data_IF_805212884471
#
_entry.id   IF_805212884471
#
_cell.length_a   1.000
_cell.length_b   1.000
_cell.length_c   1.000
_cell.angle_alpha   90.00
_cell.angle_beta   90.00
_cell.angle_gamma   90.00
#
_symmetry.space_group_name_H-M   'P 1'
#
loop_
_entity.id
_entity.type
_entity.pdbx_description
1 polymer ?
#
# COMPACT_ATOMS: atom_id res chain seq x y z
N UNK A 1 -28.52 8.37 -34.42
CA UNK A 1 -28.00 7.22 -34.16
C UNK A 1 -27.82 6.90 -32.30
N UNK A 2 -28.57 7.29 -31.77
CA UNK A 2 -28.42 7.04 -29.75
C UNK A 2 -27.59 5.73 -29.95
N UNK A 3 -25.92 6.11 -29.79
CA UNK A 3 -25.34 4.84 -28.78
C UNK A 3 -25.84 4.34 -27.62
N UNK A 4 -26.54 3.18 -27.69
CA UNK A 4 -27.25 2.52 -26.52
C UNK A 4 -26.20 2.10 -25.59
N UNK A 5 -25.95 2.60 -24.45
CA UNK A 5 -25.34 1.89 -23.91
C UNK A 5 -25.57 0.88 -22.72
N UNK A 6 -24.28 0.23 -22.81
CA UNK A 6 -24.48 -1.32 -22.04
C UNK A 6 -24.60 -1.22 -20.52
N UNK A 7 -25.07 -2.39 -19.97
CA UNK A 7 -25.04 -2.95 -18.61
C UNK A 7 -23.06 -2.95 -18.44
N UNK A 8 -22.47 -2.73 -16.99
CA UNK A 8 -21.26 -2.53 -17.02
C UNK A 8 -21.33 -4.09 -16.56
N UNK A 9 -22.00 -4.67 -15.50
CA UNK A 9 -21.92 -5.71 -15.38
C UNK A 9 -21.92 -7.21 -16.12
N UNK A 10 -23.05 -7.06 -17.26
CA UNK A 10 -22.80 -8.17 -18.05
C UNK A 10 -22.41 -7.79 -19.51
N UNK A 11 -22.28 -7.01 -19.51
CA UNK A 11 -21.63 -5.93 -20.91
C UNK A 11 -22.18 -6.89 -22.18
N UNK A 12 -23.81 -6.87 -22.14
CA UNK A 12 -24.70 -7.57 -22.73
C UNK A 12 -26.16 -6.84 -23.11
N UNK A 13 -26.82 -6.71 -21.84
CA UNK A 13 -28.11 -5.65 -21.94
C UNK A 13 -28.09 -4.60 -21.96
N UNK A 14 -28.95 -3.81 -22.65
CA UNK A 14 -29.15 -2.32 -22.28
C UNK A 14 -28.94 -1.63 -20.74
N UNK A 15 -28.73 -0.55 -20.68
CA UNK A 15 -28.29 0.31 -19.13
C UNK A 15 -29.28 1.05 -18.86
N UNK A 16 -30.56 0.08 -18.10
CA UNK A 16 -31.94 0.94 -17.73
C UNK A 16 -31.71 1.52 -15.70
N UNK A 17 -30.74 0.97 -15.46
CA UNK A 17 -30.67 1.76 -13.76
C UNK A 17 -29.15 1.95 -13.48
N UNK A 18 -29.61 3.05 -12.71
CA UNK A 18 -28.13 4.05 -11.87
C UNK A 18 -28.43 3.56 -10.23
N UNK A 19 -27.50 2.85 -10.27
CA UNK A 19 -27.41 2.87 -8.56
C UNK A 19 -26.11 3.37 -8.25
N UNK A 20 -26.51 3.71 -6.93
CA UNK A 20 -25.74 4.93 -5.71
C UNK A 20 -24.54 3.94 -5.59
N UNK A 21 -22.86 4.42 -5.74
CA UNK A 21 -21.73 3.24 -5.28
C UNK A 21 -21.51 4.64 -3.93
N UNK A 22 -20.76 3.85 -3.33
CA UNK A 22 -19.33 4.90 -2.42
C UNK A 22 -19.03 5.48 -2.89
N UNK A 23 -18.39 5.72 -4.49
CA UNK A 23 -17.94 6.81 -5.07
C UNK A 23 -18.99 7.70 -5.66
N UNK A 24 -19.41 9.04 -4.96
CA UNK A 24 -20.72 9.52 -5.64
C UNK A 24 -20.44 10.21 -6.62
N UNK A 25 -19.23 10.28 -7.34
CA UNK A 25 -19.24 10.75 -8.66
C UNK A 25 -19.61 9.40 -9.63
N UNK A 26 -19.70 8.13 -9.03
CA UNK A 26 -19.57 7.08 -10.15
C UNK A 26 -20.52 6.23 -10.38
N UNK A 27 -21.62 6.15 -9.86
CA UNK A 27 -22.94 5.48 -9.61
C UNK A 27 -22.50 3.94 -10.88
N UNK A 28 -23.14 3.24 -10.75
CA UNK A 28 -23.09 1.40 -10.97
C UNK A 28 -24.39 1.84 -12.25
N UNK A 29 -23.51 1.61 -13.33
CA UNK A 29 -24.84 1.58 -14.84
C UNK A 29 -24.92 -0.13 -15.17
N UNK A 30 -26.05 -0.56 -14.68
CA UNK A 30 -26.71 -2.09 -14.49
C UNK A 30 -28.15 -1.83 -15.59
N UNK A 31 -28.31 -3.36 -16.06
CA UNK A 31 -29.78 -3.40 -16.43
C UNK A 31 -30.44 -4.29 -15.13
N UNK A 32 -31.60 -3.96 -14.96
CA UNK A 32 -32.72 -4.29 -13.98
C UNK A 32 -31.89 -5.97 -13.33
N UNK A 33 -31.77 -6.57 -14.23
CA UNK A 33 -31.46 -7.99 -13.41
C UNK A 33 -29.91 -8.09 -13.14
N UNK A 34 -28.91 -7.26 -13.62
CA UNK A 34 -27.12 -7.31 -12.91
C UNK A 34 -28.20 -6.53 -11.57
N UNK A 35 -28.90 -5.52 -11.63
CA UNK A 35 -28.62 -4.50 -10.38
C UNK A 35 -29.65 -5.30 -9.24
N UNK A 36 -30.52 -6.42 -9.32
CA UNK A 36 -31.36 -7.25 -8.51
C UNK A 36 -29.95 -8.20 -8.13
N UNK A 37 -29.17 -8.61 -8.61
CA UNK A 37 -28.70 -9.70 -8.09
C UNK A 37 -26.83 -9.02 -7.61
N UNK A 38 -26.90 -7.56 -7.71
CA UNK A 38 -25.87 -6.79 -6.94
C UNK A 38 -26.72 -6.70 -5.86
N UNK A 39 -27.78 -6.34 -5.58
CA UNK A 39 -28.56 -6.14 -4.23
C UNK A 39 -28.18 -7.20 -3.01
N UNK A 40 -28.76 -8.56 -3.55
CA UNK A 40 -28.50 -9.88 -3.58
C UNK A 40 -27.34 -10.62 -3.23
N UNK A 41 -26.43 -9.78 -3.46
CA UNK A 41 -24.96 -10.00 -3.55
C UNK A 41 -24.77 -11.45 -4.36
N UNK A 42 -25.46 -11.53 -5.09
CA UNK A 42 -25.59 -13.21 -6.28
C UNK A 42 -25.21 -12.30 -7.58
N UNK A 43 -23.94 -11.69 -7.71
CA UNK A 43 -23.31 -10.93 -8.92
C UNK A 43 -22.42 -12.30 -9.36
N UNK A 44 -22.38 -13.00 -11.01
CA UNK A 44 -21.92 -13.95 -11.30
C UNK A 44 -20.61 -13.48 -11.33
N UNK A 45 -19.54 -14.90 -11.56
CA UNK A 45 -17.71 -13.54 -11.67
C UNK A 45 -17.97 -13.42 -12.35
N UNK A 46 -18.10 -13.19 -13.48
CA UNK A 46 -18.00 -12.31 -14.97
C UNK A 46 -18.30 -10.82 -14.53
N UNK A 47 -19.63 -10.84 -13.91
CA UNK A 47 -20.70 -9.55 -13.81
C UNK A 47 -19.66 -8.59 -12.36
N UNK A 48 -19.39 -9.22 -11.92
CA UNK A 48 -18.80 -8.93 -10.71
C UNK A 48 -17.14 -8.39 -10.99
N UNK A 49 -16.72 -9.20 -11.69
CA UNK A 49 -15.09 -8.82 -12.43
C UNK A 49 -15.35 -7.54 -13.49
N UNK A 50 -16.44 -7.35 -13.94
CA UNK A 50 -16.60 -5.95 -15.00
C UNK A 50 -17.00 -5.17 -14.13
N UNK A 51 -17.71 -4.94 -13.10
CA UNK A 51 -17.84 -3.96 -12.34
C UNK A 51 -16.78 -3.31 -11.11
N UNK A 52 -15.79 -4.52 -10.68
CA UNK A 52 -14.67 -4.48 -9.97
C UNK A 52 -13.67 -3.67 -10.79
N UNK A 53 -13.39 -4.18 -11.84
CA UNK A 53 -12.72 -3.36 -12.94
C UNK A 53 -12.49 -1.83 -12.98
N UNK A 54 -14.15 -1.19 -13.21
CA UNK A 54 -14.64 0.06 -13.09
C UNK A 54 -14.49 0.64 -11.82
N UNK A 55 -14.80 -0.05 -10.86
CA UNK A 55 -15.53 0.72 -9.34
C UNK A 55 -14.27 0.28 -8.35
N UNK A 56 -13.37 -0.52 -8.94
CA UNK A 56 -12.87 -1.50 -7.42
C UNK A 56 -13.50 -2.38 -6.59
N UNK A 57 -12.69 -3.66 -6.63
CA UNK A 57 -13.07 -4.49 -5.56
C UNK A 57 -13.41 -3.52 -3.95
N UNK A 58 -12.86 -2.45 -3.91
CA UNK A 58 -12.84 -2.16 -1.98
C UNK A 58 -14.47 -1.31 -1.71
N UNK A 59 -15.34 -1.44 -2.97
CA UNK A 59 -16.43 -0.79 -2.77
C UNK A 59 -17.56 -1.94 -2.48
N UNK A 60 -18.51 -0.99 -1.43
CA UNK A 60 -19.12 -2.31 0.02
C UNK A 60 -19.73 -2.89 -1.15
N UNK A 61 -21.02 -2.87 -2.18
CA UNK A 61 -21.21 -4.09 -3.06
C UNK A 61 -20.46 -4.73 -3.66
N UNK A 62 -19.41 -4.55 -3.72
CA UNK A 62 -18.42 -5.65 -4.46
C UNK A 62 -16.57 -6.40 -3.46
N UNK A 63 -17.10 -6.20 -2.30
CA UNK A 63 -15.86 -6.57 -1.23
C UNK A 63 -15.78 -7.71 -0.77
N UNK A 64 -14.69 -8.25 -0.65
CA UNK A 64 -14.28 -9.50 -0.31
C UNK A 64 -15.25 -10.29 0.99
N UNK A 65 -15.87 -9.81 2.00
CA UNK A 65 -17.17 -10.23 2.75
C UNK A 65 -18.05 -10.77 2.08
N UNK A 66 -18.64 -10.19 0.57
CA UNK A 66 -19.29 -10.61 -0.18
C UNK A 66 -19.09 -11.32 -1.51
N UNK A 67 -17.88 -11.32 -1.75
CA UNK A 67 -17.46 -11.82 -3.26
C UNK A 67 -15.62 -12.56 -2.68
N UNK A 68 -15.28 -13.25 -3.38
CA UNK A 68 -13.71 -14.03 -3.59
C UNK A 68 -12.79 -13.06 -4.62
N UNK A 69 -12.03 -12.84 -4.63
CA UNK A 69 -11.05 -12.23 -5.47
C UNK A 69 -11.44 -12.88 -7.61
N UNK A 70 -11.92 -14.23 -7.46
CA UNK A 70 -12.30 -14.57 -8.33
C UNK A 70 -13.81 -14.55 -8.96
N UNK A 71 -14.63 -13.64 -8.10
CA UNK A 71 -15.85 -12.90 -8.40
C UNK A 71 -16.80 -14.21 -7.36
N UNK A 72 -16.88 -15.06 -7.07
CA UNK A 72 -17.02 -16.31 -6.20
C UNK A 72 -18.13 -15.62 -5.07
N UNK A 73 -19.26 -15.49 -5.04
CA UNK A 73 -19.99 -15.05 -4.31
C UNK A 73 -20.20 -16.22 -3.09
N UNK A 74 -20.18 -15.40 -1.53
CA UNK A 74 -20.25 -16.13 -0.43
C UNK A 74 -21.56 -16.30 0.76
N UNK A 75 -21.87 -15.04 0.57
CA UNK A 75 -23.37 -14.80 0.88
C UNK A 75 -24.55 -14.32 0.41
N UNK A 76 -24.57 -15.06 -0.47
CA UNK A 76 -25.35 -14.88 -1.70
C UNK A 76 -27.34 -15.46 -1.28
N UNK A 77 -27.88 -14.45 -1.01
CA UNK A 77 -29.29 -14.54 -1.06
C UNK A 77 -30.44 -15.55 -1.70
N UNK A 78 -29.42 -15.58 -3.27
CA UNK A 78 -30.45 -15.95 -4.40
C UNK A 78 -28.82 -16.85 -5.20
N UNK A 79 -29.98 -18.05 -5.13
CA UNK A 79 -28.78 -19.25 -5.90
C UNK A 79 -28.86 -19.00 -7.38
N UNK A 80 -27.44 -18.90 -7.56
CA UNK A 80 -27.10 -18.41 -9.34
C UNK A 80 -26.09 -19.25 -9.66
N UNK A 81 -26.83 -20.02 -11.11
CA UNK A 81 -26.31 -21.25 -11.86
C UNK A 81 -25.02 -20.33 -12.70
N UNK A 82 -24.13 -21.00 -12.65
CA UNK A 82 -22.89 -20.56 -12.99
C UNK A 82 -22.50 -20.83 -14.65
N UNK A 83 -22.50 -20.85 -15.43
CA UNK A 83 -21.65 -21.47 -16.39
C UNK A 83 -20.27 -21.33 -16.90
N UNK A 84 -19.42 -21.92 -17.37
CA UNK A 84 -17.89 -21.51 -17.69
C UNK A 84 -17.65 -20.47 -18.43
N UNK A 85 -18.56 -19.73 -19.26
CA UNK A 85 -18.53 -18.45 -20.22
C UNK A 85 -18.91 -17.10 -19.05
N UNK A 86 -18.89 -17.78 -17.64
CA UNK A 86 -19.98 -16.59 -17.15
C UNK A 86 -18.33 -16.45 -15.58
N UNK A 87 -17.59 -17.65 -15.75
CA UNK A 87 -16.55 -16.90 -14.87
C UNK A 87 -15.18 -15.85 -14.95
N UNK A 88 -14.69 -15.21 -13.72
CA UNK A 88 -14.17 -14.55 -14.27
C UNK A 88 -12.79 -14.93 -15.05
N UNK A 89 -12.07 -14.35 -15.54
CA UNK A 89 -10.77 -14.07 -16.50
C UNK A 89 -9.49 -14.75 -15.35
N UNK A 90 -8.96 -15.29 -15.41
CA UNK A 90 -7.75 -16.11 -14.68
C UNK A 90 -6.35 -15.55 -14.89
N UNK A 91 -5.59 -15.03 -14.20
CA UNK A 91 -3.66 -14.78 -14.60
C UNK A 91 -3.47 -15.46 -16.23
N UNK A 92 -4.00 -16.69 -16.03
CA UNK A 92 -3.12 -17.25 -17.05
C UNK A 92 -3.68 -17.03 -18.94
N UNK A 93 -5.01 -16.71 -17.98
CA UNK A 93 -5.50 -16.03 -19.43
C UNK A 93 -5.44 -14.64 -19.96
N UNK A 94 -5.07 -13.60 -19.00
CA UNK A 94 -5.15 -12.48 -19.19
C UNK A 94 -3.70 -12.10 -19.58
N UNK A 95 -2.74 -13.01 -19.10
CA UNK A 95 -1.19 -12.20 -19.03
C UNK A 95 -0.46 -11.97 -20.40
N UNK A 96 -0.86 -12.34 -21.66
CA UNK A 96 -0.56 -12.07 -22.95
C UNK A 96 -0.89 -10.38 -23.54
N UNK A 97 -1.99 -10.28 -22.82
CA UNK A 97 -3.05 -8.98 -22.99
C UNK A 97 -3.07 -7.78 -21.68
N UNK A 98 -2.01 -7.02 -22.30
CA UNK A 98 -1.39 -6.05 -21.09
C UNK A 98 -2.96 -4.76 -20.59
N UNK A 99 -4.10 -4.71 -21.71
CA UNK A 99 -4.89 -4.49 -21.37
C UNK A 99 -6.33 -5.04 -19.90
N UNK A 100 -6.26 -7.02 -20.57
CA UNK A 100 -7.20 -7.22 -19.66
C UNK A 100 -6.25 -7.57 -18.35
N UNK A 101 -4.85 -7.75 -18.05
CA UNK A 101 -3.76 -7.79 -17.43
C UNK A 101 -3.82 -6.40 -16.34
N UNK A 102 -4.11 -5.34 -16.89
CA UNK A 102 -4.20 -4.65 -16.00
C UNK A 102 -5.47 -4.61 -15.25
N UNK A 103 -6.09 -4.89 -15.78
CA UNK A 103 -8.07 -5.16 -15.50
C UNK A 103 -8.24 -6.03 -14.51
N UNK A 104 -7.71 -7.13 -15.12
CA UNK A 104 -6.99 -8.17 -13.53
C UNK A 104 -6.56 -7.78 -12.49
N UNK A 105 -5.67 -6.70 -12.71
CA UNK A 105 -4.75 -6.26 -11.79
C UNK A 105 -5.54 -6.01 -10.81
N UNK A 106 -6.32 -4.80 -10.81
CA UNK A 106 -7.47 -3.68 -10.34
C UNK A 106 -8.47 -5.13 -9.22
N UNK A 107 -8.64 -6.10 -9.66
CA UNK A 107 -9.31 -6.68 -8.91
C UNK A 107 -9.07 -7.45 -7.58
N UNK A 108 -7.58 -7.95 -7.81
CA UNK A 108 -6.50 -8.25 -7.31
C UNK A 108 -6.63 -7.77 -5.43
N UNK A 109 -7.11 -8.20 -4.08
CA UNK A 109 -6.56 -7.12 -3.28
C UNK A 109 -5.13 -6.43 -3.05
N UNK A 110 -4.18 -7.23 -3.35
CA UNK A 110 -3.24 -6.49 -3.45
C UNK A 110 -2.19 -6.58 -4.74
N UNK A 111 -1.49 -6.20 -5.51
CA UNK A 111 -0.79 -5.99 -6.23
C UNK A 111 0.30 -7.65 -6.24
N UNK A 112 0.13 -8.56 -6.24
CA UNK A 112 0.91 -10.19 -6.12
C UNK A 112 2.02 -10.05 -7.11
N UNK A 113 2.87 -10.89 -6.37
CA UNK A 113 4.40 -10.96 -6.86
C UNK A 113 3.79 -11.70 -8.57
N UNK A 114 2.81 -12.55 -8.54
CA UNK A 114 2.88 -13.44 -10.11
C UNK A 114 1.96 -12.21 -10.69
N UNK A 115 1.25 -11.71 -10.44
CA UNK A 115 0.77 -10.45 -11.49
C UNK A 115 2.18 -9.43 -11.63
N UNK A 116 3.04 -9.00 -11.12
CA UNK A 116 3.57 -7.68 -11.19
C UNK A 116 4.64 -8.55 -12.20
N UNK A 117 5.58 -9.73 -11.99
CA UNK A 117 6.04 -10.83 -13.13
C UNK A 117 5.43 -11.02 -14.52
N UNK A 118 3.87 -10.94 -14.29
CA UNK A 118 3.18 -11.01 -15.42
C UNK A 118 3.56 -10.24 -16.36
N UNK A 119 2.55 -8.63 -15.55
CA UNK A 119 3.12 -7.00 -16.12
C UNK A 119 4.83 -6.68 -16.50
N UNK A 120 5.93 -7.84 -15.82
CA UNK A 120 6.88 -7.70 -16.44
C UNK A 120 7.30 -8.38 -17.64
N UNK A 121 6.61 -9.25 -17.68
CA UNK A 121 7.03 -9.61 -19.28
C UNK A 121 6.67 -8.74 -20.63
N UNK A 122 5.96 -7.94 -20.44
CA UNK A 122 5.61 -6.74 -21.76
C UNK A 122 6.36 -5.63 -21.48
N UNK A 123 6.77 -4.65 -23.00
CA UNK A 123 7.55 -3.63 -22.78
C UNK A 123 7.15 -2.58 -21.62
N UNK A 124 8.68 -2.01 -21.47
CA UNK A 124 8.04 -0.99 -20.62
C UNK A 124 7.49 -0.03 -21.44
N UNK A 125 7.57 0.62 -22.34
CA UNK A 125 7.31 1.65 -22.97
C UNK A 125 5.46 2.00 -22.91
N UNK A 126 5.04 0.24 -23.28
CA UNK A 126 3.50 -0.12 -23.32
C UNK A 126 2.96 -0.23 -22.24
N UNK A 127 3.86 -0.38 -21.28
CA UNK A 127 3.12 -0.74 -19.70
C UNK A 127 2.91 0.64 -19.44
N UNK A 128 3.93 1.53 -19.31
CA UNK A 128 3.79 3.35 -19.02
C UNK A 128 2.82 3.63 -19.55
N UNK A 129 2.27 3.42 -21.53
CA UNK A 129 1.53 4.29 -22.01
C UNK A 129 -0.13 4.26 -21.12
N UNK A 130 0.33 2.79 -21.04
CA UNK A 130 -1.58 2.19 -20.91
C UNK A 130 -1.93 2.37 -19.53
N UNK A 131 -0.82 2.19 -18.35
CA UNK A 131 -0.92 2.48 -16.93
C UNK A 131 -1.36 4.73 -16.95
N UNK A 132 -0.56 5.34 -17.50
CA UNK A 132 -1.10 6.36 -17.83
C UNK A 132 -2.18 6.74 -18.52
N UNK A 133 -2.66 5.82 -19.50
CA UNK A 133 -4.00 5.93 -20.20
C UNK A 133 -5.01 5.61 -19.19
N UNK A 134 -5.01 4.40 -18.65
CA UNK A 134 -6.12 3.96 -17.60
C UNK A 134 -5.84 5.07 -16.31
N UNK A 135 -4.76 5.39 -15.50
CA UNK A 135 -5.23 6.41 -14.82
C UNK A 135 -6.08 7.91 -15.43
N UNK A 136 -5.57 8.17 -16.70
CA UNK A 136 -6.42 9.59 -16.86
C UNK A 136 -7.77 9.19 -17.32
N UNK A 137 -8.47 8.03 -17.86
CA UNK A 137 -9.61 7.79 -17.91
C UNK A 137 -10.59 7.54 -17.22
N UNK A 138 -9.85 7.47 -15.84
CA UNK A 138 -11.22 6.85 -14.61
C UNK A 138 -10.93 8.39 -13.23
N UNK A 139 -11.89 8.29 -13.02
CA UNK A 139 -12.15 9.21 -11.61
C UNK A 139 -11.92 8.19 -10.48
N UNK A 140 -11.98 7.42 -10.74
CA UNK A 140 -11.91 6.11 -9.03
C UNK A 140 -10.60 5.95 -8.53
N UNK A 141 -10.69 6.48 -7.45
CA UNK A 141 -9.47 6.71 -6.79
C UNK A 141 -8.57 5.30 -6.49
N UNK A 142 -9.52 4.30 -5.90
CA UNK A 142 -8.33 3.21 -6.03
C UNK A 142 -8.15 2.57 -7.15
N UNK A 143 -8.94 2.61 -8.36
CA UNK A 143 -8.21 2.17 -9.47
C UNK A 143 -7.01 3.05 -10.05
N UNK A 144 -6.88 4.53 -10.08
CA UNK A 144 -5.75 5.48 -9.67
C UNK A 144 -4.46 4.94 -8.88
N UNK A 145 -4.89 4.52 -7.53
CA UNK A 145 -4.11 3.71 -6.28
C UNK A 145 -3.50 2.74 -7.10
N UNK A 146 -4.49 1.56 -7.51
CA UNK A 146 -3.29 0.63 -8.67
C UNK A 146 -2.59 1.15 -9.94
N UNK A 147 -3.12 2.06 -10.60
CA UNK A 147 -2.31 2.59 -11.24
C UNK A 147 -0.50 2.99 -10.85
N UNK A 148 -0.44 3.63 -10.01
CA UNK A 148 0.66 3.76 -8.87
C UNK A 148 1.51 2.67 -8.26
N UNK A 149 0.52 1.57 -8.04
CA UNK A 149 1.29 1.11 -7.17
C UNK A 149 1.93 -0.19 -8.34
N UNK A 150 1.78 -0.29 -9.60
CA UNK A 150 2.21 -0.97 -10.89
C UNK A 150 3.33 -0.54 -11.18
N UNK A 151 3.21 0.93 -11.17
CA UNK A 151 4.52 2.44 -11.42
C UNK A 151 5.35 2.02 -10.44
N UNK A 152 5.04 1.66 -9.57
CA UNK A 152 6.32 1.54 -8.20
C UNK A 152 6.65 0.26 -8.56
N UNK A 153 6.11 -1.01 -8.35
CA UNK A 153 6.53 -1.87 -8.61
C UNK A 153 7.14 -2.76 -9.45
N UNK A 154 6.98 -2.66 -11.04
CA UNK A 154 6.67 -2.34 -12.29
C UNK A 154 7.21 -1.76 -13.05
N UNK A 155 7.24 -0.55 -13.05
CA UNK A 155 8.15 0.73 -13.93
C UNK A 155 9.24 0.95 -13.59
N UNK A 156 9.62 1.10 -11.66
CA UNK A 156 10.26 2.13 -11.81
C UNK A 156 10.99 3.37 -11.83
N UNK A 157 12.52 3.08 -12.34
CA UNK A 157 12.80 4.39 -13.16
C UNK A 157 12.39 5.04 -14.59
N UNK A 158 11.83 4.00 -15.04
CA UNK A 158 10.99 4.43 -16.43
C UNK A 158 10.30 5.17 -16.62
N UNK A 159 9.79 5.20 -15.07
CA UNK A 159 8.47 6.02 -15.40
C UNK A 159 8.86 7.76 -14.21
N UNK A 160 10.10 7.90 -14.13
CA UNK A 160 10.69 8.98 -13.40
C UNK A 160 9.77 10.38 -14.53
N UNK A 161 10.03 10.34 -15.63
CA UNK A 161 9.23 11.80 -15.75
C UNK A 161 7.56 11.81 -15.63
N UNK A 162 6.67 10.90 -15.40
CA UNK A 162 5.48 11.31 -15.52
C UNK A 162 5.37 11.06 -13.99
N UNK A 163 6.44 10.74 -13.09
CA UNK A 163 5.53 10.83 -11.77
C UNK A 163 6.17 11.94 -10.91
N UNK A 164 7.58 12.70 -11.71
CA UNK A 164 7.12 14.13 -11.38
C UNK A 164 6.17 15.04 -11.88
N UNK A 165 5.36 14.94 -12.87
CA UNK A 165 4.34 15.41 -13.47
C UNK A 165 3.32 15.18 -12.52
N UNK A 166 3.05 14.29 -11.98
CA UNK A 166 2.18 13.69 -10.80
C UNK A 166 2.52 14.63 -9.42
N UNK A 167 3.57 14.24 -9.36
CA UNK A 167 4.05 14.99 -8.02
C UNK A 167 3.58 16.42 -7.86
N UNK A 168 4.02 17.62 -9.03
CA UNK A 168 3.49 18.58 -8.69
C UNK A 168 1.82 18.98 -8.97
N UNK A 169 0.95 18.04 -9.26
CA UNK A 169 -0.52 18.09 -9.86
C UNK A 169 -1.23 17.36 -8.50
N UNK A 170 -0.78 16.47 -8.14
CA UNK A 170 -1.55 15.20 -6.93
C UNK A 170 -2.47 15.88 -5.88
N UNK A 171 -3.21 15.68 -5.76
CA UNK A 171 -4.16 16.14 -4.23
C UNK A 171 -3.67 15.43 -3.23
N UNK A 172 -3.66 15.52 -2.30
CA UNK A 172 -3.36 14.82 -0.48
C UNK A 172 -3.98 13.35 -0.86
N UNK A 173 -5.09 13.33 -1.28
CA UNK A 173 -5.69 11.78 -1.40
C UNK A 173 -4.59 10.55 -2.33
N UNK A 174 -3.83 11.19 -2.93
CA UNK A 174 -3.26 10.31 -3.59
C UNK A 174 -1.58 10.53 -3.20
N UNK A 175 -1.20 10.75 -1.77
CA UNK A 175 0.06 11.08 -1.14
C UNK A 175 1.14 9.88 -1.22
N UNK A 176 0.25 8.62 -0.55
CA UNK A 176 0.50 7.05 -0.57
C UNK A 176 1.06 6.39 -1.66
N UNK A 177 0.51 6.39 -2.51
CA UNK A 177 0.40 5.65 -3.67
C UNK A 177 1.52 5.83 -4.57
N UNK A 178 1.56 8.16 -4.62
CA UNK A 178 2.15 8.37 -5.12
C UNK A 178 3.67 8.36 -4.59
N UNK A 179 3.86 8.74 -3.71
CA UNK A 179 5.16 8.48 -2.65
C UNK A 179 5.75 6.94 -2.87
N UNK A 180 5.77 6.19 -2.98
CA UNK A 180 5.45 4.71 -3.48
C UNK A 180 6.43 4.72 -4.84
N UNK A 181 5.46 5.25 -5.75
CA UNK A 181 6.03 5.65 -7.33
C UNK A 181 7.06 6.65 -6.81
N UNK A 182 7.21 7.79 -6.30
CA UNK A 182 8.83 8.73 -6.26
C UNK A 182 9.58 7.65 -5.48
N UNK A 183 9.46 6.68 -4.61
CA UNK A 183 10.62 6.49 -4.03
C UNK A 183 11.50 5.16 -5.32
N UNK A 184 10.55 4.51 -5.67
CA UNK A 184 10.97 3.38 -7.13
C UNK A 184 11.65 4.39 -8.13
N UNK A 185 10.64 5.05 -8.36
CA UNK A 185 11.29 6.03 -9.50
C UNK A 185 11.76 7.20 -10.08
N UNK A 186 12.23 7.81 -8.83
CA UNK A 186 12.95 9.11 -8.63
C UNK A 186 14.55 8.99 -7.87
N UNK A 187 15.40 9.67 -8.29
CA UNK A 187 16.34 9.73 -6.80
C UNK A 187 16.20 10.24 -5.46
N UNK A 188 16.46 9.47 -4.73
CA UNK A 188 16.16 9.11 -3.57
C UNK A 188 15.56 10.55 -2.43
N UNK A 189 17.38 11.32 -2.99
CA UNK A 189 16.58 12.63 -2.48
C UNK A 189 16.16 13.53 -2.67
N UNK A 190 15.69 13.40 -4.56
CA UNK A 190 14.70 14.06 -4.91
C UNK A 190 12.97 13.60 -4.24
N UNK A 191 12.80 12.39 -4.75
CA UNK A 191 11.77 11.88 -4.06
C UNK A 191 11.44 12.34 -2.66
N UNK A 192 12.34 11.81 -2.05
CA UNK A 192 12.27 12.17 -0.64
C UNK A 192 11.62 13.44 -0.02
N UNK A 193 12.72 14.65 -0.85
CA UNK A 193 12.01 15.62 -0.58
C UNK A 193 10.61 16.31 -0.80
N UNK A 194 10.34 15.51 -1.75
CA UNK A 194 9.60 16.22 -2.42
C UNK A 194 7.80 15.51 -1.70
N UNK A 195 8.39 14.22 -1.32
CA UNK A 195 7.52 13.36 -0.59
C UNK A 195 7.20 14.40 0.77
N UNK A 196 8.59 14.85 1.70
CA UNK A 196 8.30 15.29 2.86
C UNK A 196 7.80 17.06 3.00
N UNK A 197 7.76 17.02 2.10
CA UNK A 197 7.32 18.59 1.55
C UNK A 197 5.63 18.47 1.74
N UNK A 198 5.08 17.46 0.68
CA UNK A 198 3.75 17.38 1.20
C UNK A 198 3.21 16.38 2.65
N UNK A 199 4.01 15.91 3.45
CA UNK A 199 3.70 15.53 4.85
C UNK A 199 3.51 16.38 5.91
N UNK A 200 3.97 17.77 5.12
CA UNK A 200 4.04 19.00 6.06
C UNK A 200 2.68 19.66 6.14
N UNK A 201 1.81 18.95 5.41
CA UNK A 201 0.56 19.62 5.70
C UNK A 201 -0.42 18.47 6.39
N UNK A 202 -0.11 17.78 7.27
CA UNK A 202 -1.10 16.85 7.71
C UNK A 202 -0.88 16.60 8.84
N UNK A 203 -1.70 16.57 9.58
CA UNK A 203 -2.04 16.87 10.94
C UNK A 203 -1.18 16.31 11.90
N UNK A 204 -0.75 16.95 13.18
CA UNK A 204 0.25 16.27 14.07
C UNK A 204 -0.17 14.43 14.60
N UNK A 205 -1.97 14.48 14.52
CA UNK A 205 -2.47 13.44 15.02
C UNK A 205 -2.38 11.96 13.72
N UNK A 206 -2.09 12.26 12.55
CA UNK A 206 -2.34 11.72 11.40
C UNK A 206 -1.02 11.20 11.05
N UNK A 207 0.34 12.39 11.23
CA UNK A 207 1.58 12.54 10.82
C UNK A 207 2.34 11.19 11.07
N UNK A 208 2.36 10.19 12.23
CA UNK A 208 2.82 9.24 12.18
C UNK A 208 2.49 7.90 11.55
N UNK A 209 1.36 7.72 11.41
CA UNK A 209 0.83 6.80 10.54
C UNK A 209 1.20 7.03 8.87
N UNK A 210 0.89 8.28 8.50
CA UNK A 210 1.13 8.83 7.13
C UNK A 210 2.72 8.81 6.80
N UNK A 211 3.67 9.29 7.62
CA UNK A 211 5.13 9.18 7.63
C UNK A 211 5.33 7.84 7.41
N UNK A 212 4.86 6.82 7.62
CA UNK A 212 5.54 5.34 7.71
C UNK A 212 4.87 5.15 6.42
N UNK A 213 3.79 5.22 6.26
CA UNK A 213 3.27 4.65 5.10
C UNK A 213 3.64 5.74 3.72
N UNK A 214 4.08 6.58 3.67
CA UNK A 214 4.69 7.30 2.77
C UNK A 214 6.38 6.90 2.70
N UNK A 215 6.89 6.92 3.94
CA UNK A 215 8.50 7.27 3.91
C UNK A 215 9.28 6.08 3.66
N UNK A 216 8.75 4.91 4.32
CA UNK A 216 9.36 3.41 4.49
C UNK A 216 9.93 2.95 3.57
N UNK A 217 9.64 3.17 2.03
CA UNK A 217 10.60 2.69 0.88
C UNK A 217 11.62 3.34 0.50
N UNK A 218 11.76 4.60 1.18
CA UNK A 218 12.51 5.30 0.88
C UNK A 218 14.17 5.13 1.42
N UNK A 219 13.56 4.30 2.41
CA UNK A 219 14.91 3.89 3.07
C UNK A 219 16.30 4.63 3.78
N UNK A 220 15.99 6.21 4.02
CA UNK A 220 17.01 6.94 4.37
C UNK A 220 17.48 7.47 5.56
N UNK A 221 18.38 7.86 5.93
CA UNK A 221 19.15 7.87 7.16
C UNK A 221 18.52 9.38 7.73
N UNK A 222 18.14 9.99 6.03
CA UNK A 222 17.55 11.33 5.82
C UNK A 222 16.04 11.79 6.89
N UNK A 223 15.43 10.65 6.36
CA UNK A 223 13.91 10.37 7.55
C UNK A 223 14.46 10.36 9.23
N UNK A 224 15.64 9.82 9.33
CA UNK A 224 15.43 9.97 10.88
C UNK A 224 16.05 11.23 11.23
N UNK A 225 16.95 11.96 10.38
CA UNK A 225 17.01 13.63 10.81
C UNK A 225 15.95 14.78 10.88
N UNK A 226 14.87 14.34 9.77
CA UNK A 226 13.85 15.06 10.01
C UNK A 226 12.48 14.46 11.02
N UNK A 227 12.16 13.06 11.22
CA UNK A 227 11.90 12.92 12.69
C UNK A 227 12.55 13.10 13.67
N UNK A 228 13.78 13.77 14.11
CA UNK A 228 14.54 14.47 14.97
C UNK A 228 13.24 15.57 15.41
N UNK A 229 13.28 16.27 14.56
CA UNK A 229 12.41 17.81 14.13
C UNK A 229 11.03 17.66 14.52
N UNK A 230 10.40 16.78 14.01
CA UNK A 230 8.66 16.25 13.63
C UNK A 230 8.16 15.28 15.01
N UNK A 231 9.08 14.31 15.31
CA UNK A 231 8.32 13.73 16.35
C UNK A 231 8.27 14.74 17.46
N UNK A 232 6.69 15.26 17.59
CA UNK A 232 6.08 15.76 19.43
C UNK A 232 5.73 14.14 20.76
N UNK A 233 5.67 13.73 19.60
CA UNK A 233 4.92 12.86 21.14
C UNK A 233 5.01 11.52 20.59
N UNK A 234 5.29 10.35 21.94
CA UNK A 234 5.37 8.83 20.75
C UNK A 234 4.57 8.41 20.24
N UNK A 235 4.81 6.97 19.41
CA UNK A 235 3.82 6.46 18.69
C UNK A 235 4.71 5.26 17.99
N UNK A 236 4.24 4.01 18.15
CA UNK A 236 4.68 2.62 17.43
C UNK A 236 5.04 2.79 16.14
N UNK A 237 4.59 3.82 14.98
CA UNK A 237 4.97 3.62 13.52
C UNK A 237 6.05 4.31 13.74
N UNK A 238 6.29 5.28 14.34
CA UNK A 238 7.85 6.17 14.40
C UNK A 238 8.84 4.69 14.62
N UNK A 239 8.98 3.37 15.42
CA UNK A 239 9.55 3.08 15.36
C UNK A 239 9.84 1.97 14.25
N UNK A 240 8.38 1.77 13.68
CA UNK A 240 8.73 0.70 12.34
C UNK A 240 9.13 1.74 11.48
N UNK A 241 9.18 3.21 11.03
CA UNK A 241 10.08 3.75 9.91
C UNK A 241 11.00 4.26 10.58
N UNK A 242 11.71 3.77 11.61
CA UNK A 242 13.10 4.20 12.18
C UNK A 242 13.85 3.09 11.37
N UNK A 243 12.82 1.57 12.02
CA UNK A 243 13.70 0.60 11.83
C UNK A 243 14.26 0.42 10.30
N UNK A 244 13.22 0.90 9.24
CA UNK A 244 13.26 0.80 7.85
C UNK A 244 14.50 1.90 7.17
N UNK A 245 14.87 2.98 7.73
CA UNK A 245 15.73 3.99 7.44
C UNK A 245 16.85 3.80 7.73
N UNK A 246 17.74 2.62 7.79
CA UNK A 246 18.95 2.91 8.31
C UNK A 246 19.41 3.38 9.65
N UNK A 247 18.72 2.95 10.46
CA UNK A 247 19.48 3.04 12.13
C UNK A 247 20.45 2.68 12.65
N UNK A 248 21.13 3.80 13.11
CA UNK A 248 22.61 2.85 13.41
C UNK A 248 22.90 3.04 14.99
N UNK A 249 23.51 1.73 15.68
CA UNK A 249 23.82 2.19 17.25
C UNK A 249 24.02 3.75 17.99
N UNK A 250 25.01 4.08 17.27
CA UNK A 250 25.52 5.60 17.69
C UNK A 250 23.72 6.65 17.74
N UNK A 251 22.84 6.65 17.09
CA UNK A 251 21.75 7.10 16.84
C UNK A 251 21.12 6.88 17.78
N UNK A 252 20.83 5.65 17.99
CA UNK A 252 19.96 4.66 19.12
C UNK A 252 20.52 4.96 20.43
N UNK A 253 22.03 5.03 20.66
CA UNK A 253 22.39 5.50 22.03
C UNK A 253 21.76 6.90 22.18
N UNK A 254 21.84 8.05 21.29
CA UNK A 254 21.84 9.28 21.58
C UNK A 254 19.78 9.53 21.85
N UNK A 255 19.28 8.82 20.63
CA UNK A 255 18.04 8.60 21.51
C UNK A 255 17.36 8.01 22.52
N UNK A 256 18.27 7.22 23.10
CA UNK A 256 17.73 6.53 24.62
C UNK A 256 18.20 7.78 26.04
N UNK A 257 19.52 8.40 25.27
CA UNK A 257 19.80 9.00 26.13
C UNK A 257 19.67 10.55 25.92
N UNK A 258 18.44 10.73 25.04
CA UNK A 258 17.54 12.38 24.97
C UNK A 258 16.52 12.03 25.66
N UNK A 259 16.03 10.58 25.72
CA UNK A 259 14.87 10.45 27.01
C UNK A 259 13.37 10.66 25.87
N UNK A 260 12.21 10.56 26.58
CA UNK A 260 11.12 10.23 25.92
C UNK A 260 10.63 11.91 25.01
N UNK A 261 9.94 11.34 23.61
CA UNK A 261 9.54 10.69 23.14
C UNK A 261 10.79 9.18 22.48
N UNK A 262 12.17 9.77 22.02
CA UNK A 262 12.78 9.24 21.66
C UNK A 262 13.55 8.01 22.18
N UNK A 263 14.03 7.75 23.26
CA UNK A 263 14.09 6.40 23.85
C UNK A 263 13.30 4.95 23.68
N UNK A 264 12.11 5.60 23.66
CA UNK A 264 10.79 4.33 23.31
C UNK A 264 10.88 4.31 22.05
N UNK A 265 10.71 5.15 20.82
CA UNK A 265 11.27 5.40 19.89
C UNK A 265 12.27 4.10 19.53
N UNK A 266 13.71 4.22 19.59
CA UNK A 266 14.45 3.74 19.93
C UNK A 266 14.70 2.14 20.04
N UNK A 267 13.80 2.15 21.32
CA UNK A 267 13.49 0.78 21.82
C UNK A 267 12.75 -0.09 20.94
N UNK A 268 11.77 0.63 20.28
CA UNK A 268 10.76 0.08 18.96
C UNK A 268 11.16 -0.25 17.59
N UNK A 269 12.53 0.66 17.33
CA UNK A 269 13.63 0.70 16.32
C UNK A 269 14.15 -0.51 16.33
N UNK A 270 14.77 -1.17 17.46
CA UNK A 270 15.13 -2.48 17.80
C UNK A 270 14.57 -3.54 17.62
N UNK A 271 13.38 -3.33 18.52
CA UNK A 271 12.38 -4.76 18.54
C UNK A 271 12.19 -4.93 16.81
N UNK A 272 11.50 -4.10 16.43
CA UNK A 272 11.36 -4.22 14.67
C UNK A 272 12.21 -4.75 14.04
N UNK A 273 13.38 -4.53 14.09
CA UNK A 273 14.64 -5.40 13.88
C UNK A 273 14.85 -6.72 13.82
N UNK A 274 14.33 -7.22 14.87
CA UNK A 274 14.30 -8.62 15.57
C UNK A 274 12.93 -9.43 14.52
N UNK A 275 13.17 -10.65 14.28
CA UNK A 275 12.98 -11.60 13.22
C UNK A 275 11.21 -11.93 13.93
N UNK A 276 10.51 -12.17 12.80
CA UNK A 276 9.09 -12.83 13.98
C UNK A 276 8.22 -11.45 14.88
N UNK A 277 8.60 -10.65 15.28
CA UNK A 277 8.43 -9.47 15.45
C UNK A 277 7.67 -8.33 15.07
N UNK A 278 7.45 -8.43 13.53
CA UNK A 278 7.48 -6.92 13.08
C UNK A 278 6.35 -6.77 12.28
N UNK A 279 5.55 -5.71 11.55
CA UNK A 279 4.60 -5.67 10.80
C UNK A 279 4.71 -6.36 9.03
N UNK A 280 4.57 -6.61 8.46
CA UNK A 280 4.38 -7.25 7.38
C UNK A 280 5.17 -6.66 6.14
N UNK A 281 5.25 -5.30 6.06
CA UNK A 281 5.91 -4.53 5.69
C UNK A 281 7.18 -4.23 6.24
N UNK A 282 7.43 -4.10 7.05
CA UNK A 282 8.57 -3.90 7.91
C UNK A 282 9.47 -5.71 7.99
N UNK A 283 9.14 -6.51 7.78
CA UNK A 283 9.52 -8.02 7.28
C UNK A 283 10.25 -7.87 6.09
N UNK A 284 9.70 -7.36 5.06
CA UNK A 284 10.29 -7.10 3.82
C UNK A 284 11.72 -6.77 3.62
N UNK A 285 12.25 -5.55 4.48
CA UNK A 285 13.22 -5.26 4.49
C UNK A 285 14.40 -6.04 5.52
N UNK A 286 14.01 -6.81 6.36
CA UNK A 286 14.60 -6.97 7.31
C UNK A 286 15.91 -6.31 8.38
N UNK A 287 14.96 -5.11 8.40
CA UNK A 287 16.07 -4.38 8.96
C UNK A 287 17.25 -4.63 10.13
N UNK A 288 18.03 -4.11 9.79
CA UNK A 288 19.09 -3.68 11.30
C UNK A 288 19.82 -2.76 11.78
N UNK A 289 20.34 -2.99 12.58
CA UNK A 289 21.01 -1.41 13.71
C UNK A 289 22.67 -1.72 13.07
N UNK A 290 22.89 -0.64 12.42
CA UNK A 290 23.94 -0.46 11.55
C UNK A 290 25.16 0.18 12.56
N UNK A 291 26.46 -0.59 12.54
CA UNK A 291 27.55 -0.32 12.86
C UNK A 291 27.62 -0.37 14.59
N UNK A 292 27.33 -1.53 15.08
CA UNK A 292 26.78 -1.93 17.00
C UNK A 292 28.29 -2.26 17.04
N UNK A 293 28.86 -1.66 17.99
CA UNK A 293 29.63 -2.12 19.82
C UNK A 293 28.76 -3.23 19.58
N UNK A 294 28.51 -4.53 19.85
CA UNK A 294 28.04 -5.81 20.23
C UNK A 294 27.99 -5.88 21.60
N UNK A 295 29.12 -5.69 21.88
CA UNK A 295 29.55 -5.43 23.63
C UNK A 295 29.34 -4.50 24.49
N UNK A 296 28.79 -3.70 24.21
CA UNK A 296 28.39 -2.94 24.99
C UNK A 296 27.03 -2.53 24.93
N UNK A 297 26.50 -3.23 23.89
CA UNK A 297 24.35 -3.15 23.76
C UNK A 297 24.16 -3.94 24.69
N UNK A 298 24.05 -4.83 25.77
CA UNK A 298 23.53 -5.41 26.94
C UNK A 298 24.15 -4.39 28.48
N UNK A 299 25.05 -3.93 28.60
CA UNK A 299 25.16 -2.28 29.38
C UNK A 299 24.37 -1.79 29.04
N UNK A 300 24.63 -0.83 27.98
CA UNK A 300 23.36 0.30 27.35
C UNK A 300 21.94 0.22 28.34
N UNK A 301 21.86 -1.02 27.47
CA UNK A 301 20.01 -0.98 28.18
C UNK A 301 19.62 -1.91 29.01
N UNK A 302 20.35 -2.34 29.66
CA UNK A 302 20.33 -2.06 30.76
C UNK A 302 20.17 -1.47 31.91
N UNK A 303 21.58 -0.19 31.86
CA UNK A 303 21.78 1.23 32.70
C UNK A 303 20.30 1.99 31.95
N UNK A 304 19.98 1.76 30.56
CA UNK A 304 18.52 2.76 30.44
C UNK A 304 17.23 2.24 30.69
N UNK A 305 17.43 0.89 31.12
CA UNK A 305 16.12 -0.01 32.09
C UNK A 305 16.17 0.58 33.55
N UNK A 306 17.49 1.11 33.75
CA UNK A 306 17.68 1.40 35.40
C UNK A 306 17.13 3.08 35.41
N UNK A 307 17.16 3.43 34.52
CA UNK A 307 16.49 4.73 34.24
C UNK A 307 15.24 5.15 34.43
N UNK A 308 14.89 4.30 33.26
CA UNK A 308 13.48 4.24 32.87
C UNK A 308 12.56 3.08 33.65
N UNK A 309 12.63 2.84 34.79
CA UNK A 309 11.71 0.84 34.82
C UNK A 309 10.47 0.80 34.84
N UNK A 310 9.32 1.10 33.76
CA UNK A 310 8.46 0.81 33.19
C UNK A 310 8.12 -0.55 32.75
N UNK A 311 7.00 -1.25 33.02
CA UNK A 311 6.91 -2.27 31.94
C UNK A 311 7.07 -2.40 30.80
N UNK A 312 6.96 -1.26 29.56
CA UNK A 312 6.95 -1.10 28.48
C UNK A 312 8.65 -1.35 28.38
N UNK A 313 9.37 -0.98 28.98
CA UNK A 313 10.74 -0.55 28.49
C UNK A 313 11.40 -1.95 29.23
N UNK A 314 11.03 -2.42 30.29
CA UNK A 314 11.69 -3.97 30.98
C UNK A 314 11.18 -4.90 29.52
N UNK A 315 9.94 -4.98 29.34
CA UNK A 315 9.47 -5.98 27.60
C UNK A 315 10.35 -5.90 26.69
N UNK A 316 10.57 -4.53 26.27
CA UNK A 316 11.58 -4.18 24.91
C UNK A 316 12.71 -4.22 24.74
N UNK A 317 13.10 -3.82 26.05
CA UNK A 317 14.91 -4.56 26.52
C UNK A 317 15.20 -6.00 26.76
N UNK A 318 14.23 -6.82 27.33
CA UNK A 318 14.61 -8.00 27.55
C UNK A 318 14.08 -8.62 25.86
N UNK A 319 13.21 -8.60 25.30
CA UNK A 319 13.38 -8.62 23.51
C UNK A 319 14.62 -8.22 22.76
N UNK A 320 15.21 -7.25 22.93
CA UNK A 320 15.91 -6.76 21.95
C UNK A 320 17.45 -7.85 22.64
N UNK A 321 17.68 -7.83 23.95
CA UNK A 321 18.56 -8.56 24.12
C UNK A 321 18.55 -10.46 23.77
N UNK A 322 17.69 -11.25 23.75
CA UNK A 322 16.95 -12.32 23.52
C UNK A 322 17.53 -12.27 21.96
N UNK A 323 16.89 -11.51 21.20
CA UNK A 323 17.58 -11.26 19.36
C UNK A 323 18.48 -10.61 19.66
N UNK A 324 19.58 -10.41 19.98
CA UNK A 324 20.57 -9.33 19.34
C UNK A 324 21.42 -9.70 17.99
N UNK A 325 21.61 -11.46 18.10
CA UNK A 325 22.20 -11.39 16.77
C UNK A 325 21.28 -11.17 15.73
N UNK A 326 20.13 -11.01 15.82
CA UNK A 326 19.47 -10.85 14.38
C UNK A 326 18.85 -9.46 14.49
N UNK A 327 19.33 -8.40 15.76
CA UNK A 327 18.94 -7.06 15.30
C UNK A 327 20.31 -6.21 15.08
N UNK A 328 21.80 -6.94 15.53
CA UNK A 328 22.81 -5.55 15.54
C UNK A 328 23.45 -6.46 14.55
N UNK A 329 24.00 -5.36 13.56
CA UNK A 329 25.22 -5.70 12.81
C UNK A 329 26.25 -4.98 12.94
#
# INVERSE_FOLDING_TARGET
>A
MGTTTLCEACQKNEMDILEVSDEPKQAYELCRQCHERLLTYSLRPIEWYNLAVLHSSKQFLLHDGFYGEDGQAFQLEEDVVITKSEKAPTLQAVRRDLVSLLDFSITRWFLEDDVIDALKQHDQQRILDAVQRRFDQTHHVEVKSRMLEITADVLGTSAAGWVRELLDQADEEFLYPLSWAAASSLPVDEGLQRTLDKLKSVSEKELPLEAFICLHRFRSNKILDWMESNCTHFHDQWGSLAAVSYPTWERMKSWLNKGRPFSLIALDTMANCAKGNRPALVEQYSPKILKTDKNEVEKILNEYYQKDHVPRVKMKVSKILENKQDIFE
#
